data_IF_226513284204
#
_entry.id   IF_226513284204
#
_cell.length_a   1.000
_cell.length_b   1.000
_cell.length_c   1.000
_cell.angle_alpha   90.00
_cell.angle_beta   90.00
_cell.angle_gamma   90.00
#
_symmetry.space_group_name_H-M   'P 1'
#
loop_
_entity.id
_entity.type
_entity.pdbx_description
1 polymer ?
#
# COMPACT_ATOMS: atom_id res chain seq x y z
N UNK A 1 -4.33 -4.44 -4.54
CA UNK A 1 -3.18 -4.10 -5.08
C UNK A 1 -4.05 -3.40 -6.23
N UNK A 2 -5.14 -2.81 -6.28
CA UNK A 2 -5.95 -1.52 -7.10
C UNK A 2 -5.33 -0.20 -6.13
N UNK A 3 -5.45 -0.15 -4.99
CA UNK A 3 -5.20 0.41 -4.13
C UNK A 3 -3.36 1.40 -4.48
N UNK A 4 -2.38 0.66 -4.62
CA UNK A 4 -1.34 0.57 -4.43
C UNK A 4 -0.93 1.25 -6.21
N UNK A 5 -1.70 0.45 -7.00
CA UNK A 5 -1.47 0.85 -8.49
C UNK A 5 -2.23 2.30 -8.57
N UNK A 6 -3.39 2.90 -7.89
CA UNK A 6 -3.90 3.75 -8.05
C UNK A 6 -3.04 4.91 -7.51
N UNK A 7 -2.45 4.56 -6.16
CA UNK A 7 -1.53 5.48 -5.66
C UNK A 7 -0.71 6.14 -6.38
N UNK A 8 -0.05 5.16 -7.24
CA UNK A 8 1.51 5.23 -8.01
C UNK A 8 0.85 6.34 -8.80
N UNK A 9 -0.07 6.14 -9.84
CA UNK A 9 -0.64 6.80 -10.74
C UNK A 9 -1.20 8.16 -10.34
N UNK A 10 -1.48 8.08 -8.99
CA UNK A 10 -2.23 9.61 -8.63
C UNK A 10 -1.05 10.79 -8.17
N UNK A 11 -0.41 9.63 -7.18
CA UNK A 11 1.39 10.21 -7.15
C UNK A 11 1.82 10.99 -8.57
N UNK A 12 2.10 10.22 -9.70
CA UNK A 12 3.03 10.68 -10.66
C UNK A 12 1.86 11.45 -11.76
N UNK A 13 0.89 11.51 -11.87
CA UNK A 13 -0.11 12.95 -12.30
C UNK A 13 -0.07 14.47 -11.67
N UNK A 14 -0.06 14.28 -10.30
CA UNK A 14 0.48 15.11 -9.68
C UNK A 14 1.23 16.59 -9.81
N UNK A 15 2.37 15.90 -10.77
CA UNK A 15 3.46 16.83 -11.62
C UNK A 15 3.06 16.97 -12.68
N UNK A 16 1.65 16.46 -13.50
CA UNK A 16 1.75 17.19 -14.89
C UNK A 16 1.52 18.48 -14.84
N UNK A 17 2.54 19.12 -15.75
CA UNK A 17 2.71 20.82 -16.07
C UNK A 17 3.82 21.42 -15.60
N UNK A 18 4.75 20.61 -14.66
CA UNK A 18 5.78 20.67 -14.05
C UNK A 18 6.76 20.88 -15.04
N UNK A 19 7.56 21.79 -14.93
CA UNK A 19 8.77 22.03 -16.28
C UNK A 19 10.15 22.57 -15.37
N UNK A 20 11.04 22.04 -16.24
CA UNK A 20 12.18 21.58 -15.65
C UNK A 20 12.90 23.45 -15.98
N UNK A 21 13.59 23.14 -14.63
CA UNK A 21 14.45 25.02 -14.66
C UNK A 21 15.84 25.98 -15.40
N UNK A 22 16.03 26.65 -15.47
CA UNK A 22 17.30 27.13 -16.04
C UNK A 22 18.75 26.69 -14.88
N UNK A 23 18.46 26.92 -14.12
CA UNK A 23 19.08 26.95 -12.72
C UNK A 23 18.57 25.90 -11.46
N UNK A 24 19.73 25.57 -10.58
CA UNK A 24 19.18 25.26 -9.05
C UNK A 24 18.33 25.69 -8.66
N UNK A 25 17.85 27.00 -8.74
CA UNK A 25 16.32 27.81 -8.00
C UNK A 25 15.41 27.49 -8.61
N UNK A 26 13.95 27.49 -7.65
CA UNK A 26 12.66 27.24 -7.38
C UNK A 26 12.61 25.95 -7.76
N UNK A 27 13.56 24.68 -7.15
CA UNK A 27 13.04 23.47 -8.23
C UNK A 27 11.78 22.89 -7.95
N UNK A 28 11.10 22.98 -6.71
CA UNK A 28 9.91 22.72 -6.45
C UNK A 28 8.69 23.71 -6.92
N UNK A 29 8.75 24.67 -7.55
CA UNK A 29 7.66 25.44 -8.64
C UNK A 29 7.48 24.81 -9.58
N UNK A 30 6.04 24.83 -9.97
CA UNK A 30 6.20 24.17 -11.37
C UNK A 30 6.44 24.90 -12.50
N UNK A 31 6.69 26.43 -12.54
CA UNK A 31 6.55 27.24 -13.68
C UNK A 31 7.83 28.14 -13.25
N UNK A 32 8.00 28.17 -12.29
CA UNK A 32 8.84 29.70 -11.98
C UNK A 32 9.99 28.94 -12.30
N UNK A 33 11.36 29.57 -12.90
CA UNK A 33 12.46 29.77 -12.66
C UNK A 33 12.28 28.60 -14.31
N UNK A 34 11.57 28.68 -14.84
CA UNK A 34 11.66 27.62 -15.90
C UNK A 34 12.49 27.75 -17.17
N UNK A 35 13.07 27.13 -17.73
CA UNK A 35 14.15 26.90 -18.90
C UNK A 35 14.33 25.34 -19.03
N UNK A 36 15.35 25.81 -20.32
CA UNK A 36 15.76 24.38 -20.97
C UNK A 36 16.56 23.73 -20.50
N UNK A 37 18.04 23.77 -19.28
CA UNK A 37 18.68 23.19 -18.70
C UNK A 37 18.67 22.18 -17.81
N UNK A 38 17.69 21.24 -17.89
CA UNK A 38 17.41 20.26 -17.03
C UNK A 38 17.95 20.22 -15.81
N UNK A 39 17.59 21.28 -15.07
CA UNK A 39 17.37 21.25 -13.48
C UNK A 39 15.83 20.94 -13.21
N UNK A 40 16.30 20.29 -12.43
CA UNK A 40 14.60 19.18 -11.19
C UNK A 40 14.58 19.34 -9.68
N UNK A 41 13.56 19.16 -9.73
CA UNK A 41 13.33 18.77 -8.11
C UNK A 41 13.93 17.01 -8.22
N UNK A 42 13.55 16.36 -9.17
CA UNK A 42 13.94 14.89 -9.33
C UNK A 42 15.06 14.47 -9.40
N UNK A 43 16.00 15.63 -10.13
CA UNK A 43 17.72 15.22 -10.23
C UNK A 43 17.72 15.59 -8.73
N UNK A 44 17.42 16.36 -7.67
CA UNK A 44 17.98 17.00 -6.81
C UNK A 44 17.28 15.55 -5.82
N UNK A 45 16.19 15.09 -5.34
CA UNK A 45 15.58 13.93 -4.40
C UNK A 45 16.34 13.21 -5.29
N UNK A 46 16.69 12.55 -6.27
CA UNK A 46 17.11 11.18 -6.75
C UNK A 46 18.93 11.71 -6.22
N UNK A 47 19.68 12.30 -6.14
CA UNK A 47 20.56 12.79 -5.19
C UNK A 47 20.51 12.71 -3.33
N UNK A 48 19.84 13.09 -2.85
CA UNK A 48 18.89 12.88 -1.60
C UNK A 48 19.10 11.07 -1.08
N UNK A 49 18.25 10.45 -2.65
CA UNK A 49 18.17 9.25 -2.11
C UNK A 49 19.44 8.08 -2.29
N UNK A 50 20.16 8.64 -3.00
CA UNK A 50 21.13 7.96 -3.96
C UNK A 50 23.11 8.32 -3.89
N UNK A 51 23.20 9.43 -3.55
CA UNK A 51 23.99 10.20 -3.17
C UNK A 51 24.57 10.42 -4.36
N UNK A 52 24.32 10.12 -5.72
CA UNK A 52 24.27 10.86 -7.47
C UNK A 52 24.31 11.83 -7.78
N UNK A 53 24.99 13.25 -8.04
CA UNK A 53 24.47 14.24 -8.55
C UNK A 53 24.42 14.46 -10.22
N UNK A 54 23.28 14.43 -10.20
CA UNK A 54 22.97 14.62 -11.88
C UNK A 54 22.02 15.33 -12.57
N UNK A 55 22.20 16.56 -11.83
CA UNK A 55 21.21 17.77 -12.26
C UNK A 55 21.90 18.56 -13.33
N UNK A 56 20.96 18.99 -14.37
CA UNK A 56 21.56 19.49 -15.63
C UNK A 56 21.34 18.32 -16.83
N UNK A 57 20.63 17.05 -16.09
CA UNK A 57 21.14 15.58 -17.00
C UNK A 57 19.70 15.27 -17.27
N UNK A 58 19.08 14.56 -19.01
CA UNK A 58 18.03 14.23 -18.78
C UNK A 58 17.68 13.22 -17.76
N UNK A 59 16.00 13.63 -17.63
CA UNK A 59 15.76 13.07 -16.11
C UNK A 59 14.37 12.26 -16.04
N UNK A 60 13.87 11.84 -17.27
CA UNK A 60 12.75 11.07 -17.75
C UNK A 60 13.17 9.74 -16.31
N UNK A 61 14.25 8.86 -16.07
CA UNK A 61 14.38 8.05 -15.46
C UNK A 61 14.29 8.43 -13.98
N UNK A 62 15.01 9.39 -13.70
CA UNK A 62 14.77 10.21 -12.12
C UNK A 62 13.64 10.36 -11.95
N UNK A 63 12.75 10.76 -12.65
CA UNK A 63 11.28 11.08 -12.41
C UNK A 63 10.48 9.50 -12.11
N UNK A 64 10.80 8.79 -12.82
CA UNK A 64 10.05 7.47 -12.73
C UNK A 64 10.46 6.88 -11.34
N UNK A 65 11.62 6.93 -11.20
CA UNK A 65 12.10 6.20 -9.77
C UNK A 65 11.87 7.31 -8.62
N UNK A 66 11.75 8.84 -8.32
CA UNK A 66 11.35 9.33 -7.94
C UNK A 66 9.75 9.26 -7.20
N UNK A 67 9.39 9.17 -8.26
CA UNK A 67 7.73 9.15 -8.31
C UNK A 67 7.05 7.60 -7.46
N UNK A 68 7.82 6.62 -7.80
CA UNK A 68 7.68 5.56 -7.07
C UNK A 68 8.72 5.85 -5.37
N UNK A 69 9.30 6.29 -5.20
CA UNK A 69 9.69 6.70 -4.16
C UNK A 69 8.79 7.61 -3.20
N UNK A 70 8.06 8.64 -3.86
CA UNK A 70 7.31 9.26 -2.83
C UNK A 70 5.92 8.48 -3.09
N UNK A 71 5.87 7.58 -3.32
CA UNK A 71 4.38 6.88 -3.35
C UNK A 71 4.23 5.92 -2.33
N UNK A 72 6.03 4.87 -2.29
CA UNK A 72 6.24 4.39 -1.45
C UNK A 72 7.29 3.84 -1.06
N UNK A 73 8.10 4.79 -0.77
CA UNK A 73 9.19 5.18 0.31
C UNK A 73 10.62 4.56 -0.28
N UNK A 74 11.64 4.68 -0.17
CA UNK A 74 12.80 4.34 -0.96
C UNK A 74 12.70 2.68 -0.93
N UNK A 75 13.05 2.24 -0.10
CA UNK A 75 13.31 0.86 -0.20
C UNK A 75 12.23 -0.33 -0.95
N UNK A 76 10.80 0.03 -0.29
CA UNK A 76 10.02 -0.04 -1.23
C UNK A 76 10.29 -0.26 -2.79
N UNK A 77 10.11 1.19 -2.96
CA UNK A 77 10.47 1.30 -4.58
C UNK A 77 11.61 0.63 -5.39
N UNK A 78 12.73 0.52 -4.82
CA UNK A 78 14.21 0.07 -5.21
C UNK A 78 14.00 -1.57 -5.90
N UNK A 79 13.30 -2.43 -4.75
CA UNK A 79 12.61 -3.29 -4.92
C UNK A 79 11.10 -3.60 -5.99
N UNK A 80 10.55 -2.94 -6.07
CA UNK A 80 9.47 -2.82 -7.15
C UNK A 80 10.45 -2.54 -8.34
N UNK A 81 11.24 -1.53 -8.43
CA UNK A 81 11.84 -1.29 -9.81
C UNK A 81 13.00 -2.42 -10.24
N UNK A 82 13.04 -3.50 -9.39
CA UNK A 82 14.15 -4.56 -9.92
C UNK A 82 14.95 -4.33 -9.63
N UNK A 83 15.15 -3.52 -8.02
CA UNK A 83 16.72 -3.92 -7.14
C UNK A 83 17.40 -2.60 -6.71
N UNK A 84 16.64 -1.37 -7.42
CA UNK A 84 17.12 -0.60 -7.13
C UNK A 84 16.42 0.66 -7.63
N UNK A 85 16.54 2.01 -7.31
CA UNK A 85 16.10 3.53 -8.66
C UNK A 85 17.49 3.11 -9.73
N UNK A 86 17.00 4.02 -10.96
CA UNK A 86 17.72 3.97 -12.09
C UNK A 86 17.34 5.35 -12.32
N UNK A 87 18.27 6.15 -13.31
CA UNK A 87 18.05 7.61 -13.68
C UNK A 87 18.76 7.49 -15.21
N UNK A 88 18.72 5.83 -15.77
CA UNK A 88 19.02 5.31 -17.67
C UNK A 88 18.42 4.47 -17.79
N UNK A 89 17.88 4.70 -18.84
CA UNK A 89 17.05 3.80 -19.54
C UNK A 89 16.89 2.39 -19.68
N UNK A 90 18.39 2.20 -20.20
CA UNK A 90 18.89 1.06 -20.24
C UNK A 90 18.93 0.07 -19.28
N UNK A 91 19.41 0.92 -17.98
CA UNK A 91 19.53 0.01 -16.57
C UNK A 91 17.93 -0.29 -16.32
N UNK A 92 17.09 0.64 -15.99
CA UNK A 92 15.14 0.01 -15.49
C UNK A 92 15.00 -1.16 -16.82
N UNK A 93 15.25 -1.09 -17.82
CA UNK A 93 15.01 -2.59 -18.64
C UNK A 93 15.74 -3.76 -18.25
N UNK A 94 16.84 -3.16 -17.95
CA UNK A 94 17.81 -4.50 -17.38
C UNK A 94 17.63 -5.04 -16.22
N UNK A 95 16.97 -4.24 -15.31
CA UNK A 95 16.51 -4.35 -14.15
C UNK A 95 15.29 -5.44 -13.70
N UNK A 96 14.12 -4.66 -14.63
CA UNK A 96 12.98 -5.68 -15.05
C UNK A 96 13.34 -7.19 -15.69
N UNK A 97 14.10 -7.06 -16.70
CA UNK A 97 14.70 -8.16 -17.63
C UNK A 97 14.61 -9.08 -16.19
N UNK A 98 16.26 -8.56 -15.96
CA UNK A 98 16.66 -9.55 -14.41
C UNK A 98 15.78 -10.19 -13.09
N UNK A 99 14.54 -9.14 -12.78
CA UNK A 99 13.52 -9.30 -12.52
C UNK A 99 12.95 -10.37 -12.36
N UNK A 100 12.64 -10.72 -13.56
CA UNK A 100 11.67 -12.26 -14.31
C UNK A 100 10.28 -10.93 -14.67
N UNK A 101 10.29 -9.66 -14.69
CA UNK A 101 9.18 -8.81 -14.84
C UNK A 101 9.27 -7.69 -15.82
N UNK A 102 9.59 -7.81 -17.26
CA UNK A 102 9.78 -7.41 -18.05
C UNK A 102 8.53 -7.71 -18.81
N UNK A 103 7.60 -7.44 -19.27
CA UNK A 103 6.74 -7.80 -20.54
C UNK A 103 6.34 -7.06 -21.94
N UNK A 104 5.51 -7.19 -22.92
CA UNK A 104 5.20 -6.98 -23.94
C UNK A 104 3.69 -6.50 -23.77
N UNK A 105 2.71 -6.68 -23.18
CA UNK A 105 1.31 -5.98 -22.43
C UNK A 105 1.53 -4.98 -21.38
N UNK A 106 1.39 -4.31 -22.12
CA UNK A 106 0.64 -3.22 -20.93
C UNK A 106 -0.08 -3.40 -19.84
N UNK A 107 -0.10 -2.80 -18.92
CA UNK A 107 -1.06 -2.47 -17.63
C UNK A 107 -1.00 -1.25 -16.83
N UNK A 108 -1.87 -0.45 -16.32
CA UNK A 108 -1.69 0.51 -15.09
C UNK A 108 -0.76 0.36 -14.35
N UNK A 109 0.05 1.38 -14.06
CA UNK A 109 1.00 1.18 -13.22
C UNK A 109 2.19 0.94 -13.69
N UNK A 110 2.43 0.44 -14.58
CA UNK A 110 3.64 -0.38 -15.72
C UNK A 110 4.66 0.82 -15.89
N UNK A 111 5.94 0.44 -15.59
CA UNK A 111 6.58 1.36 -16.38
C UNK A 111 6.92 1.39 -17.81
N UNK A 112 6.79 2.04 -18.78
CA UNK A 112 6.68 2.26 -20.51
C UNK A 112 8.10 2.37 -20.42
N UNK A 113 8.35 1.76 -21.96
CA UNK A 113 10.36 2.49 -22.14
C UNK A 113 10.06 2.31 -23.76
N UNK A 114 10.65 3.39 -23.96
CA UNK A 114 10.59 3.52 -25.77
C UNK A 114 12.25 3.14 -26.12
N UNK A 115 12.47 2.86 -27.48
CA UNK A 115 13.61 2.85 -27.93
C UNK A 115 13.65 3.97 -29.46
N UNK A 116 14.61 3.82 -30.01
CA UNK A 116 15.33 4.79 -31.13
C UNK A 116 16.11 4.05 -31.83
N UNK A 117 15.43 2.75 -31.69
CA UNK A 117 16.19 1.45 -33.13
C UNK A 117 17.13 0.99 -32.47
N UNK A 118 18.61 1.54 -31.06
CA UNK A 118 19.57 0.96 -30.35
C UNK A 118 19.36 0.93 -29.32
N UNK A 119 18.69 1.20 -27.85
CA UNK A 119 18.69 1.09 -27.06
C UNK A 119 17.16 1.66 -26.50
N UNK A 120 17.31 1.65 -25.16
CA UNK A 120 15.89 2.50 -24.44
C UNK A 120 16.46 3.98 -24.26
N UNK A 121 15.44 4.82 -24.49
CA UNK A 121 16.18 6.26 -24.52
C UNK A 121 15.26 6.88 -23.34
N UNK A 122 13.73 6.87 -23.75
CA UNK A 122 12.85 6.95 -22.77
C UNK A 122 11.99 6.24 -22.01
N UNK A 123 11.09 6.79 -20.67
CA UNK A 123 10.59 6.06 -19.90
C UNK A 123 9.10 7.08 -19.57
N UNK A 124 8.15 6.57 -18.84
CA UNK A 124 7.27 6.99 -17.92
C UNK A 124 6.25 5.91 -17.29
N UNK A 125 5.21 6.51 -16.73
CA UNK A 125 4.07 5.44 -15.61
C UNK A 125 2.91 5.24 -16.88
N UNK A 126 2.59 4.02 -17.11
CA UNK A 126 1.34 4.09 -17.91
C UNK A 126 0.07 4.51 -16.64
N UNK A 127 -0.67 5.28 -16.87
CA UNK A 127 -1.85 5.64 -16.47
C UNK A 127 -3.26 4.94 -16.90
N UNK A 128 -3.33 4.54 -17.56
CA UNK A 128 -4.59 4.05 -18.38
C UNK A 128 -4.35 3.00 -19.77
N UNK A 129 -4.96 1.64 -19.88
CA UNK A 129 -5.00 1.22 -21.14
C UNK A 129 -6.15 0.89 -21.33
N UNK A 130 -6.61 1.15 -23.09
CA UNK A 130 -8.20 1.17 -23.37
C UNK A 130 -7.73 -0.07 -24.28
N UNK A 131 -8.25 -0.31 -25.03
CA UNK A 131 -8.49 -1.46 -26.41
C UNK A 131 -7.88 -1.41 -27.45
N UNK A 132 -7.30 0.03 -27.74
CA UNK A 132 -6.45 0.48 -28.85
C UNK A 132 -5.04 1.24 -27.95
N UNK A 133 -5.69 2.01 -26.83
CA UNK A 133 -4.21 3.03 -26.76
C UNK A 133 -3.75 2.75 -24.99
N UNK A 134 -2.02 3.09 -24.59
CA UNK A 134 -1.63 3.08 -23.89
C UNK A 134 -1.91 4.46 -24.03
N UNK A 135 -2.15 5.10 -22.05
CA UNK A 135 -2.11 6.82 -21.63
C UNK A 135 -1.03 6.38 -21.04
N UNK A 136 -0.12 7.56 -20.69
CA UNK A 136 1.20 7.55 -19.85
C UNK A 136 1.43 9.33 -19.08
N UNK A 137 1.72 9.20 -18.35
CA UNK A 137 2.57 10.41 -17.68
C UNK A 137 4.20 10.16 -17.57
N UNK A 138 4.91 11.23 -18.17
CA UNK A 138 5.99 11.25 -18.45
C UNK A 138 7.07 12.28 -18.01
N UNK A 139 8.21 12.56 -17.38
CA UNK A 139 9.07 13.18 -17.17
C UNK A 139 10.27 13.28 -18.30
N UNK A 140 10.46 14.75 -18.34
CA UNK A 140 11.38 14.93 -19.74
C UNK A 140 11.07 14.97 -20.79
N UNK A 141 9.39 15.31 -20.95
CA UNK A 141 8.91 15.07 -22.57
C UNK A 141 7.76 16.58 -22.54
N UNK A 142 7.14 16.69 -23.47
CA UNK A 142 6.26 17.83 -23.58
C UNK A 142 5.30 17.32 -24.37
N UNK A 143 3.85 18.48 -24.69
CA UNK A 143 2.90 18.16 -24.97
C UNK A 143 2.59 17.69 -26.33
N UNK A 144 3.91 17.88 -26.81
CA UNK A 144 3.75 17.46 -28.39
C UNK A 144 3.51 16.22 -28.61
N UNK A 145 3.25 15.64 -29.94
CA UNK A 145 2.42 13.99 -30.33
C UNK A 145 4.00 13.65 -30.11
N UNK A 146 3.70 11.85 -29.80
CA UNK A 146 4.45 10.88 -29.89
C UNK A 146 5.42 11.09 -29.07
N UNK A 147 6.84 10.70 -29.21
CA UNK A 147 7.81 10.54 -28.05
C UNK A 147 8.77 11.44 -28.00
N UNK A 148 8.69 12.46 -26.96
CA UNK A 148 9.64 13.38 -27.21
C UNK A 148 10.29 13.29 -25.67
N UNK A 149 11.76 13.57 -26.20
CA UNK A 149 13.11 13.39 -25.38
C UNK A 149 13.37 14.25 -25.37
N UNK A 150 13.77 14.99 -23.66
CA UNK A 150 14.28 16.31 -23.30
C UNK A 150 13.13 17.43 -23.46
N UNK A 151 12.01 17.65 -23.54
CA UNK A 151 10.73 18.30 -23.56
C UNK A 151 10.87 19.10 -23.01
N UNK A 152 11.86 19.09 -21.97
CA UNK A 152 11.61 20.34 -20.71
C UNK A 152 10.24 20.19 -19.17
N UNK A 153 9.38 19.25 -19.58
CA UNK A 153 8.42 18.69 -18.92
C UNK A 153 7.74 17.99 -18.04
N UNK A 154 6.88 17.49 -17.64
CA UNK A 154 6.13 16.30 -17.39
C UNK A 154 4.71 16.20 -17.87
N UNK A 155 4.45 15.67 -18.99
CA UNK A 155 3.58 15.49 -19.64
C UNK A 155 2.60 14.63 -19.69
N UNK A 156 0.86 14.32 -19.03
CA UNK A 156 0.71 13.07 -20.13
C UNK A 156 0.12 12.71 -21.26
N UNK A 157 0.47 11.62 -21.88
CA UNK A 157 0.58 11.02 -23.12
C UNK A 157 -0.62 9.96 -23.81
N UNK A 158 -0.51 10.09 -24.74
CA UNK A 158 -1.23 8.68 -25.25
C UNK A 158 -0.80 8.24 -26.76
N UNK A 159 -0.28 7.16 -26.91
CA UNK A 159 0.31 6.00 -27.68
C UNK A 159 -0.84 5.06 -28.29
N UNK A 160 -0.52 4.42 -29.78
CA UNK A 160 -1.31 3.26 -30.03
C UNK A 160 -0.40 2.19 -29.17
N UNK A 161 -1.18 1.10 -28.47
CA UNK A 161 -0.70 0.14 -28.41
C UNK A 161 0.36 -0.56 -29.35
N UNK A 162 -0.28 0.17 -30.73
CA UNK A 162 1.12 -1.01 -31.78
C UNK A 162 2.24 0.31 -32.15
N UNK A 163 2.35 1.24 -31.23
CA UNK A 163 3.00 2.07 -31.44
C UNK A 163 4.69 1.66 -31.74
N UNK A 164 5.15 1.87 -32.73
CA UNK A 164 6.61 1.34 -32.52
C UNK A 164 7.68 1.26 -32.22
N UNK A 165 7.86 2.59 -31.62
CA UNK A 165 8.73 3.17 -30.04
C UNK A 165 8.51 2.78 -29.27
N UNK A 166 7.35 1.78 -29.24
CA UNK A 166 7.12 1.29 -27.56
C UNK A 166 8.37 -0.05 -27.65
N UNK A 167 9.16 -0.36 -26.56
CA UNK A 167 10.08 -0.86 -26.68
C UNK A 167 9.46 -2.07 -25.70
N UNK A 168 8.52 -2.11 -24.59
CA UNK A 168 8.01 -2.92 -24.04
C UNK A 168 7.61 -2.25 -22.03
N UNK A 169 7.40 -3.18 -21.15
CA UNK A 169 6.80 -2.20 -20.38
C UNK A 169 7.64 -3.58 -18.60
N UNK A 170 8.46 -2.86 -17.72
CA UNK A 170 8.67 -2.93 -16.75
C UNK A 170 7.23 -3.44 -15.83
N UNK A 171 7.29 -4.45 -15.10
CA UNK A 171 5.89 -4.50 -14.17
C UNK A 171 6.62 -4.50 -12.76
N UNK A 172 6.27 -3.45 -11.50
CA UNK A 172 6.39 -2.99 -10.72
C UNK A 172 5.79 -4.41 -9.87
N UNK A 173 6.76 -5.13 -8.79
CA UNK A 173 6.07 -5.68 -7.64
C UNK A 173 4.94 -5.04 -6.80
N UNK A 174 3.62 -5.11 -7.11
CA UNK A 174 2.60 -4.79 -6.25
C UNK A 174 2.48 -5.48 -4.96
N UNK A 175 3.02 -6.82 -5.06
CA UNK A 175 3.01 -6.99 -3.57
C UNK A 175 3.90 -6.63 -2.26
N UNK A 176 4.39 -6.31 -2.93
CA UNK A 176 5.42 -5.34 -2.01
C UNK A 176 4.84 -3.80 -1.33
N UNK A 177 3.92 -3.42 -2.26
CA UNK A 177 2.92 -2.18 -1.72
C UNK A 177 1.53 -2.30 -1.14
N UNK A 178 1.66 -3.92 -0.42
CA UNK A 178 0.52 -3.93 0.45
C UNK A 178 1.32 -3.27 1.97
N UNK A 179 0.58 -2.29 1.89
CA UNK A 179 0.95 -1.95 4.07
C UNK A 179 0.57 -3.41 4.50
N UNK A 180 1.17 -2.88 5.67
CA UNK A 180 0.75 -4.18 6.47
C UNK A 180 -1.11 -4.04 6.98
N UNK A 181 -1.82 -5.11 6.73
CA UNK A 181 -3.05 -4.90 7.27
C UNK A 181 -2.72 -5.03 8.46
N UNK A 182 -3.58 -3.31 8.97
CA UNK A 182 -3.88 -2.93 10.33
C UNK A 182 -4.67 -3.52 10.88
N UNK A 183 -4.61 -4.87 11.24
CA UNK A 183 -5.88 -5.31 11.62
C UNK A 183 -6.06 -4.36 12.93
N UNK A 184 -7.40 -3.87 13.05
CA UNK A 184 -7.91 -3.88 14.78
C UNK A 184 -8.73 -4.39 15.39
N UNK A 185 -7.62 -4.50 16.40
CA UNK A 185 -7.60 -5.41 17.51
C UNK A 185 -9.54 -4.87 17.81
N UNK A 186 -9.87 -6.32 18.35
CA UNK A 186 -11.39 -6.29 19.26
C UNK A 186 -12.34 -7.21 18.53
N UNK A 187 -13.69 -6.81 18.93
CA UNK A 187 -14.66 -7.74 18.67
C UNK A 187 -15.39 -7.61 17.14
N UNK A 188 -15.28 -8.53 16.22
CA UNK A 188 -15.65 -8.26 14.87
C UNK A 188 -16.87 -9.15 14.77
N UNK A 189 -18.38 -8.28 14.64
CA UNK A 189 -18.93 -8.84 14.11
C UNK A 189 -19.29 -9.84 13.03
N UNK A 190 -19.38 -11.19 12.72
CA UNK A 190 -19.47 -12.44 11.95
C UNK A 190 -20.54 -12.11 10.42
N UNK A 191 -20.25 -12.40 9.51
CA UNK A 191 -20.86 -11.84 8.73
C UNK A 191 -22.38 -12.69 8.20
N UNK A 192 -22.95 -13.45 9.11
CA UNK A 192 -23.95 -13.90 9.23
C UNK A 192 -25.01 -12.68 10.19
N UNK A 193 -24.39 -11.25 10.74
CA UNK A 193 -24.48 -10.59 11.69
C UNK A 193 -25.40 -11.26 12.64
N UNK A 194 -24.86 -12.18 13.58
CA UNK A 194 -25.39 -12.76 14.91
C UNK A 194 -24.33 -13.04 15.58
N UNK A 195 -22.85 -13.92 14.86
CA UNK A 195 -22.16 -14.07 15.80
C UNK A 195 -20.84 -13.32 16.20
N UNK A 196 -19.98 -13.30 17.63
CA UNK A 196 -19.07 -12.47 17.47
C UNK A 196 -17.42 -13.09 17.23
N UNK A 197 -16.45 -13.02 17.09
CA UNK A 197 -15.02 -12.75 17.10
C UNK A 197 -14.32 -11.83 17.53
N UNK A 198 -13.07 -12.31 18.23
CA UNK A 198 -12.37 -11.32 18.26
C UNK A 198 -11.20 -11.40 17.47
N UNK A 199 -10.58 -10.53 17.12
CA UNK A 199 -8.95 -10.44 16.15
C UNK A 199 -7.83 -9.59 17.16
N UNK A 200 -6.85 -9.90 16.83
CA UNK A 200 -5.36 -9.26 17.10
C UNK A 200 -4.75 -8.36 15.99
N UNK A 201 -3.95 -7.52 17.17
CA UNK A 201 -3.55 -6.84 16.15
C UNK A 201 -2.68 -7.17 15.01
N UNK A 202 -1.99 -8.39 15.13
CA UNK A 202 -1.09 -9.45 14.31
C UNK A 202 -2.44 -10.12 12.90
N UNK A 203 -3.21 -10.31 13.31
CA UNK A 203 -4.66 -10.67 12.58
C UNK A 203 -4.66 -12.18 12.78
N UNK A 204 -4.57 -12.32 13.62
CA UNK A 204 -4.57 -13.96 14.31
C UNK A 204 -5.83 -13.61 15.51
N UNK A 205 -6.72 -14.37 15.71
CA UNK A 205 -7.98 -14.69 16.24
C UNK A 205 -7.97 -15.37 17.55
N UNK A 206 -9.22 -15.09 18.62
CA UNK A 206 -9.17 -16.03 19.60
C UNK A 206 -10.12 -17.27 18.85
N UNK A 207 -10.01 -18.41 19.07
CA UNK A 207 -10.54 -20.18 18.94
C UNK A 207 -10.21 -20.94 20.05
N UNK A 208 -11.19 -21.90 20.12
CA UNK A 208 -10.99 -23.17 20.45
C UNK A 208 -10.62 -22.87 22.38
N UNK A 209 -11.05 -21.88 22.85
CA UNK A 209 -10.54 -21.96 24.66
C UNK A 209 -11.01 -20.64 25.13
N UNK A 210 -10.76 -20.41 26.43
CA UNK A 210 -11.11 -18.82 27.36
C UNK A 210 -9.90 -18.21 26.74
N UNK A 211 -10.53 -16.79 26.91
CA UNK A 211 -9.48 -15.74 26.86
C UNK A 211 -9.80 -14.63 27.43
N UNK A 212 -9.09 -14.13 28.32
CA UNK A 212 -9.29 -12.16 28.79
C UNK A 212 -9.04 -11.34 27.83
N UNK A 213 -10.34 -10.99 28.05
CA UNK A 213 -10.51 -9.68 26.45
C UNK A 213 -11.01 -8.45 27.01
N UNK A 214 -10.50 -7.52 26.62
CA UNK A 214 -11.20 -6.15 27.12
C UNK A 214 -11.78 -5.67 25.77
N UNK A 215 -13.56 -5.40 26.53
CA UNK A 215 -14.74 -4.48 25.00
C UNK A 215 -13.71 -3.47 25.81
N UNK A 216 -13.64 -2.31 24.11
CA UNK A 216 -13.07 -1.46 23.84
C UNK A 216 -14.04 0.00 24.06
N UNK A 217 -15.01 -0.31 24.13
CA UNK A 217 -16.42 0.69 23.85
C UNK A 217 -16.23 1.04 25.34
N UNK A 218 -16.62 0.02 26.27
CA UNK A 218 -16.63 0.53 27.94
C UNK A 218 -15.52 0.26 28.31
N UNK A 219 -14.46 -0.09 27.92
CA UNK A 219 -12.70 -0.55 28.94
C UNK A 219 -12.89 -1.53 29.65
N UNK A 220 -14.25 -2.50 29.89
CA UNK A 220 -14.10 -3.59 30.60
C UNK A 220 -13.77 -4.69 29.98
N UNK A 221 -12.86 -5.25 31.21
CA UNK A 221 -12.33 -6.41 30.75
C UNK A 221 -13.16 -8.48 31.51
N UNK A 222 -13.13 -9.12 30.46
CA UNK A 222 -13.80 -10.39 31.14
C UNK A 222 -12.87 -11.94 30.29
N UNK A 223 -13.44 -12.81 30.77
CA UNK A 223 -13.69 -14.03 30.49
C UNK A 223 -14.14 -14.50 29.52
N UNK A 224 -14.04 -14.70 28.32
CA UNK A 224 -14.97 -15.09 27.00
C UNK A 224 -14.58 -16.64 26.60
N UNK A 225 -15.46 -17.15 26.12
CA UNK A 225 -15.01 -18.73 25.41
C UNK A 225 -15.13 -18.52 24.12
N UNK A 226 -14.48 -19.32 23.22
CA UNK A 226 -14.73 -19.25 21.96
C UNK A 226 -14.62 -20.37 21.21
N UNK A 227 -15.64 -21.11 20.21
CA UNK A 227 -15.42 -22.42 19.23
C UNK A 227 -14.00 -22.45 18.73
N UNK A 228 -14.26 -24.05 17.93
CA UNK A 228 -13.06 -24.31 17.08
C UNK A 228 -12.80 -23.41 15.99
N UNK A 229 -13.87 -22.40 15.72
CA UNK A 229 -13.99 -21.58 14.02
C UNK A 229 -13.55 -20.33 14.79
N UNK A 230 -13.54 -20.11 15.87
CA UNK A 230 -13.15 -18.73 16.42
C UNK A 230 -14.39 -17.76 16.87
N UNK A 231 -15.91 -18.21 16.86
CA UNK A 231 -16.96 -17.92 17.14
C UNK A 231 -17.04 -17.86 18.89
N UNK A 232 -17.43 -16.71 19.18
CA UNK A 232 -17.78 -16.49 20.83
C UNK A 232 -18.92 -16.80 21.15
N UNK A 233 -18.79 -18.00 22.11
CA UNK A 233 -20.19 -18.92 22.99
C UNK A 233 -20.90 -17.68 23.89
N UNK A 234 -21.69 -18.56 23.82
CA UNK A 234 -23.10 -17.66 25.13
C UNK A 234 -23.93 -18.56 25.59
N UNK A 235 -24.52 -18.30 26.82
CA UNK A 235 -25.35 -19.60 27.53
C UNK A 235 -24.50 -19.97 28.50
N UNK A 236 -25.36 -21.28 28.47
CA UNK A 236 -24.41 -22.68 29.75
C UNK A 236 -23.51 -22.92 28.62
N UNK A 237 -22.50 -23.32 29.06
CA UNK A 237 -21.46 -23.90 28.31
C UNK A 237 -20.89 -25.13 29.46
N UNK A 238 -20.67 -26.46 28.89
CA UNK A 238 -19.75 -27.43 29.80
C UNK A 238 -18.26 -27.46 29.41
N UNK A 239 -17.27 -27.58 30.30
CA UNK A 239 -16.11 -27.77 29.98
C UNK A 239 -15.71 -29.57 29.79
N UNK A 240 -14.87 -30.20 29.73
CA UNK A 240 -14.21 -31.14 29.37
C UNK A 240 -13.93 -31.83 30.54
N UNK A 241 -13.86 -31.34 31.93
CA UNK A 241 -13.93 -31.75 33.32
C UNK A 241 -15.07 -31.50 33.71
N UNK A 242 -16.43 -31.19 33.19
CA UNK A 242 -17.64 -30.92 33.47
C UNK A 242 -17.97 -29.91 34.41
N UNK A 243 -17.08 -28.87 34.38
CA UNK A 243 -17.06 -27.57 34.88
C UNK A 243 -18.65 -26.62 34.19
N UNK A 244 -19.95 -26.27 34.73
CA UNK A 244 -20.69 -25.44 33.99
C UNK A 244 -20.25 -24.06 33.92
N UNK A 245 -20.23 -23.24 32.82
CA UNK A 245 -20.36 -22.15 33.37
C UNK A 245 -21.68 -21.30 32.45
N UNK A 246 -22.14 -20.01 32.60
CA UNK A 246 -22.75 -18.71 32.34
C UNK A 246 -22.33 -17.88 31.14
N UNK A 247 -22.38 -18.10 30.06
CA UNK A 247 -21.88 -16.88 29.65
C UNK A 247 -23.22 -16.14 29.05
N UNK A 248 -23.02 -14.28 29.10
CA UNK A 248 -24.32 -13.73 29.34
C UNK A 248 -25.18 -14.11 27.66
N UNK A 249 -25.99 -14.06 27.47
CA UNK A 249 -26.49 -14.63 26.49
C UNK A 249 -27.29 -13.05 25.60
N UNK A 250 -27.44 -12.17 26.35
CA UNK A 250 -28.09 -10.68 25.93
C UNK A 250 -27.09 -9.73 25.07
N UNK A 251 -27.75 -9.28 24.33
CA UNK A 251 -27.28 -8.83 22.97
C UNK A 251 -26.61 -7.34 23.82
N UNK A 252 -25.68 -6.72 23.50
CA UNK A 252 -24.69 -5.66 23.77
C UNK A 252 -23.36 -5.83 24.65
N UNK A 253 -22.96 -4.40 25.28
CA UNK A 253 -21.67 -4.89 25.31
C UNK A 253 -21.17 -6.07 26.88
N UNK A 254 -21.90 -6.37 27.38
CA UNK A 254 -21.60 -7.43 28.07
C UNK A 254 -22.44 -9.18 27.06
N UNK A 255 -22.46 -9.09 25.86
CA UNK A 255 -22.78 -10.40 25.66
C UNK A 255 -21.16 -11.24 25.26
N UNK A 256 -21.90 -12.34 26.06
CA UNK A 256 -20.59 -13.27 25.91
C UNK A 256 -19.49 -13.47 27.10
N UNK A 257 -19.92 -13.07 28.16
CA UNK A 257 -18.75 -12.22 29.23
C UNK A 257 -19.13 -13.71 30.66
N UNK A 258 -18.17 -14.08 30.72
CA UNK A 258 -18.52 -14.87 31.43
C UNK A 258 -19.37 -14.41 33.38
N UNK A 259 -20.47 -14.85 33.23
CA UNK A 259 -21.03 -14.23 34.67
C UNK A 259 -20.69 -15.50 35.99
N UNK A 260 -21.36 -14.94 36.87
CA UNK A 260 -21.05 -15.90 38.37
C UNK A 260 -22.15 -15.49 38.99
N UNK A 261 -22.38 -15.90 40.22
CA UNK A 261 -23.49 -15.75 41.28
C UNK A 261 -22.92 -14.64 42.33
N UNK A 262 -23.57 -13.48 42.79
CA UNK A 262 -23.13 -13.19 44.12
C UNK A 262 -23.49 -14.31 45.17
N UNK A 263 -23.51 -13.68 46.62
CA UNK A 263 -23.55 -14.18 48.03
C UNK A 263 -24.80 -14.51 48.20
N UNK A 264 -26.06 -13.81 47.11
CA UNK A 264 -27.46 -13.83 47.34
C UNK A 264 -28.20 -14.90 45.85
N UNK A 265 -27.22 -15.49 45.17
CA UNK A 265 -27.26 -16.22 44.27
C UNK A 265 -27.80 -15.49 42.55
N UNK A 266 -27.47 -14.17 42.56
CA UNK A 266 -27.97 -13.35 41.66
C UNK A 266 -27.20 -13.30 40.38
N UNK A 267 -27.42 -13.84 39.24
CA UNK A 267 -26.57 -14.05 38.20
C UNK A 267 -25.79 -12.20 37.95
N UNK A 268 -24.24 -12.04 38.14
CA UNK A 268 -23.79 -10.58 37.64
C UNK A 268 -22.28 -10.76 36.77
N UNK A 269 -22.08 -10.04 36.17
CA UNK A 269 -20.72 -9.65 35.76
C UNK A 269 -19.24 -8.86 36.67
N UNK A 270 -18.60 -9.84 37.44
CA UNK A 270 -18.08 -9.38 38.66
C UNK A 270 -16.98 -9.17 38.05
N UNK A 271 -15.82 -8.40 38.50
CA UNK A 271 -15.00 -7.92 38.66
C UNK A 271 -13.46 -9.53 38.35
N UNK A 272 -12.59 -9.14 38.26
CA UNK A 272 -11.49 -10.71 38.32
C UNK A 272 -10.48 -10.56 38.62
N UNK A 273 -9.95 -10.78 40.18
CA UNK A 273 -8.50 -10.70 40.33
C UNK A 273 -7.63 -11.28 39.62
N UNK A 274 -6.53 -10.79 38.95
CA UNK A 274 -5.89 -11.73 37.88
C UNK A 274 -4.97 -12.31 38.81
N UNK A 275 -4.19 -11.46 39.91
CA UNK A 275 -3.55 -12.35 41.07
C UNK A 275 -3.68 -13.28 41.80
N UNK A 276 -5.09 -13.24 42.50
CA UNK A 276 -5.64 -14.48 43.19
C UNK A 276 -6.13 -15.51 42.39
N UNK A 277 -6.71 -15.03 40.96
CA UNK A 277 -7.44 -16.07 39.78
C UNK A 277 -8.62 -16.57 40.05
N UNK A 278 -9.32 -15.50 40.95
CA UNK A 278 -10.93 -15.53 41.43
C UNK A 278 -11.47 -14.49 41.02
N UNK A 279 -12.70 -14.66 40.34
CA UNK A 279 -14.31 -13.42 40.99
C UNK A 279 -13.85 -12.83 42.25
N UNK A 280 -14.07 -11.19 42.28
CA UNK A 280 -14.32 -10.17 43.66
C UNK A 280 -16.20 -10.66 43.77
N UNK A 281 -16.45 -11.14 44.47
CA UNK A 281 -17.98 -11.68 44.59
C UNK A 281 -18.13 -10.94 46.08
#
# INVERSE_FOLDING_TARGET
MENAVNKLIQTAKKWNGYLEKKSNKDLDSFTDNAGSNNYTCFARDYYKHTGHNLQAQPWCAMYVSDVFVQAFGLETAKKMLGGALYHYCPTGVNQFKAAGRWSKTPEPGAVIFFTNGTRAYHTGIVTQVTASKVKTIEGNTSGASGVVENGGGVCAKSYDKSYSRILGYGLPDWSLAREPEIYREGFIRAADGKRWWYQYKDGSYAHSGWYWLTEITTGTSAWYLFDAAGYMLTGYQTAPDGRKYYLCPEKGVNEGKCMVTDDQGELQIAEYDEIARRYII
#
